data_IF_081725107685
#
_entry.id   IF_081725107685
#
_cell.length_a   1.000
_cell.length_b   1.000
_cell.length_c   1.000
_cell.angle_alpha   90.00
_cell.angle_beta   90.00
_cell.angle_gamma   90.00
#
_symmetry.space_group_name_H-M   'P 1'
#
loop_
_entity.id
_entity.type
_entity.pdbx_description
1 polymer ?
#
# COMPACT_ATOMS: atom_id res chain seq x y z
N UNK A 1 -27.38 -13.54 -8.52
CA UNK A 1 -27.10 -14.54 -7.03
C UNK A 1 -26.57 -15.26 -7.98
N UNK A 2 -25.16 -15.31 -7.18
CA UNK A 2 -23.71 -16.26 -7.44
C UNK A 2 -23.77 -16.43 -6.38
N UNK A 3 -24.20 -17.97 -5.61
CA UNK A 3 -23.86 -18.80 -4.71
C UNK A 3 -22.32 -19.56 -4.75
N UNK A 4 -21.39 -18.37 -4.62
CA UNK A 4 -19.86 -19.01 -4.21
C UNK A 4 -20.29 -20.28 -3.22
N UNK A 5 -19.69 -21.30 -3.45
CA UNK A 5 -19.30 -22.45 -2.66
C UNK A 5 -19.00 -22.50 -1.53
N UNK A 6 -19.63 -22.19 -0.32
CA UNK A 6 -19.11 -21.90 0.94
C UNK A 6 -18.14 -23.01 1.70
N UNK A 7 -18.19 -24.39 1.04
CA UNK A 7 -17.62 -25.46 1.22
C UNK A 7 -16.18 -25.49 1.04
N UNK A 8 -15.51 -24.62 -0.22
CA UNK A 8 -14.24 -24.43 -0.60
C UNK A 8 -13.32 -23.43 0.07
N UNK A 9 -13.71 -23.04 0.48
CA UNK A 9 -12.83 -21.23 0.96
C UNK A 9 -11.73 -21.86 2.32
N UNK A 10 -12.33 -23.00 2.96
CA UNK A 10 -11.64 -23.54 3.88
C UNK A 10 -10.52 -24.06 3.68
N UNK A 11 -10.47 -24.39 2.41
CA UNK A 11 -8.69 -24.69 2.07
C UNK A 11 -7.92 -23.82 1.51
N UNK A 12 -8.68 -22.96 1.04
CA UNK A 12 -7.89 -21.30 0.39
C UNK A 12 -7.06 -20.86 1.09
N UNK A 13 -5.60 -20.24 1.35
CA UNK A 13 -4.13 -19.97 2.14
C UNK A 13 -4.34 -18.67 1.76
N UNK A 14 -4.64 -17.66 2.45
CA UNK A 14 -4.60 -16.55 2.44
C UNK A 14 -3.61 -15.80 2.97
N UNK A 15 -2.67 -14.61 2.14
CA UNK A 15 -1.92 -14.26 2.96
C UNK A 15 -1.91 -12.24 3.15
N UNK A 16 -2.31 -12.01 3.98
CA UNK A 16 -3.36 -10.25 4.04
C UNK A 16 -1.76 -9.49 4.52
N UNK A 17 -1.56 -8.56 3.40
CA UNK A 17 -0.61 -7.53 3.49
C UNK A 17 -0.97 -6.52 4.81
N UNK A 18 -0.69 -7.28 5.99
CA UNK A 18 -0.57 -5.78 7.31
C UNK A 18 0.29 -4.90 7.52
N UNK A 19 -0.34 -3.61 7.15
CA UNK A 19 0.33 -2.51 7.45
C UNK A 19 0.20 -1.76 9.01
N UNK A 20 -0.18 -2.13 9.54
CA UNK A 20 -0.86 -1.19 10.75
C UNK A 20 -2.05 -0.57 10.39
N UNK A 21 -2.50 -0.85 9.93
CA UNK A 21 -3.53 0.48 9.25
C UNK A 21 -5.08 -0.66 9.43
N UNK A 22 -6.03 0.31 9.66
CA UNK A 22 -7.62 -0.55 9.75
C UNK A 22 -8.29 -1.12 8.73
N UNK A 23 -7.71 -0.73 7.50
CA UNK A 23 -8.21 -1.22 6.36
C UNK A 23 -7.54 -2.91 6.32
N UNK A 24 -5.98 -3.03 6.42
CA UNK A 24 -5.82 -4.31 6.43
C UNK A 24 -6.54 -5.55 7.52
N UNK A 25 -6.59 -4.41 8.50
CA UNK A 25 -7.26 -5.11 9.58
C UNK A 25 -8.41 -5.94 9.37
N UNK A 26 -9.58 -5.07 8.88
CA UNK A 26 -10.24 -5.22 8.62
C UNK A 26 -10.69 -6.27 7.27
N UNK A 27 -9.39 -6.04 6.57
CA UNK A 27 -9.15 -7.41 5.43
C UNK A 27 -9.31 -8.79 5.86
N UNK A 28 -8.33 -8.58 6.69
CA UNK A 28 -7.98 -9.76 7.14
C UNK A 28 -9.58 -10.49 7.98
N UNK A 29 -9.97 -10.11 9.22
CA UNK A 29 -11.50 -10.25 9.68
C UNK A 29 -12.45 -10.66 8.86
N UNK A 30 -12.49 -9.70 7.31
CA UNK A 30 -13.41 -10.45 6.60
C UNK A 30 -13.59 -11.56 5.88
N UNK A 31 -12.15 -11.73 5.56
CA UNK A 31 -11.57 -13.42 4.78
C UNK A 31 -11.83 -14.39 6.25
N UNK A 32 -11.77 -14.22 7.25
CA UNK A 32 -11.78 -15.42 7.97
C UNK A 32 -13.24 -15.54 8.33
N UNK A 33 -14.65 -14.27 8.75
CA UNK A 33 -15.73 -14.50 8.06
C UNK A 33 -15.74 -15.36 6.75
N UNK A 34 -15.50 -15.07 5.90
CA UNK A 34 -15.76 -15.57 4.80
C UNK A 34 -15.19 -17.38 4.58
N UNK A 35 -14.56 -17.93 5.51
CA UNK A 35 -13.89 -18.79 5.69
C UNK A 35 -12.88 -19.54 5.37
N UNK A 36 -11.61 -18.42 4.85
CA UNK A 36 -10.53 -18.60 4.50
C UNK A 36 -9.32 -18.96 5.29
N UNK A 37 -8.20 -19.51 4.74
CA UNK A 37 -6.96 -19.64 6.14
C UNK A 37 -6.54 -18.30 5.72
N UNK A 38 -6.57 -17.55 6.92
CA UNK A 38 -6.08 -16.37 6.78
C UNK A 38 -4.33 -16.00 7.57
N UNK A 39 -3.29 -15.70 7.22
CA UNK A 39 -2.28 -15.32 8.16
C UNK A 39 -1.51 -13.95 7.36
N UNK A 40 -0.93 -13.30 8.50
CA UNK A 40 -0.84 -11.42 7.81
C UNK A 40 0.69 -11.90 7.64
N UNK A 41 1.22 -10.68 6.95
CA UNK A 41 2.30 -10.32 6.42
C UNK A 41 2.46 -8.86 6.87
N UNK A 42 3.79 -8.65 7.39
CA UNK A 42 4.32 -7.09 7.61
C UNK A 42 5.20 -6.88 7.21
N UNK A 43 5.30 -5.87 6.19
CA UNK A 43 6.26 -5.93 5.14
C UNK A 43 7.22 -4.72 4.91
N UNK A 44 8.60 -4.87 5.68
CA UNK A 44 9.31 -3.09 6.04
C UNK A 44 10.37 -2.74 4.99
N UNK A 45 9.88 -1.71 4.21
CA UNK A 45 10.13 -1.97 2.86
C UNK A 45 11.20 -0.02 2.74
N UNK A 46 11.53 -0.32 3.87
CA UNK A 46 12.55 1.19 3.93
C UNK A 46 13.17 1.29 5.49
N UNK A 47 14.58 1.58 5.07
CA UNK A 47 15.15 1.18 6.68
C UNK A 47 16.09 2.65 6.93
N UNK A 48 15.85 3.63 6.14
CA UNK A 48 16.77 4.65 6.20
C UNK A 48 16.48 5.84 7.65
N UNK A 49 15.56 5.18 8.08
CA UNK A 49 14.80 6.40 9.16
C UNK A 49 14.88 5.74 10.45
N UNK A 50 15.56 3.78 10.81
CA UNK A 50 15.55 3.22 11.90
C UNK A 50 16.28 4.54 12.47
N UNK A 51 16.15 4.56 14.09
CA UNK A 51 16.26 5.47 15.33
C UNK A 51 16.19 6.66 15.33
N UNK A 52 15.21 7.41 14.06
CA UNK A 52 14.80 8.72 13.77
C UNK A 52 13.30 8.83 14.30
N UNK A 53 13.07 10.21 14.50
CA UNK A 53 11.74 10.19 14.76
C UNK A 53 10.88 10.00 13.68
N UNK A 54 11.07 9.92 12.71
CA UNK A 54 10.25 9.59 11.48
C UNK A 54 10.10 7.39 11.07
N UNK A 55 10.43 7.06 12.21
CA UNK A 55 10.38 5.61 12.65
C UNK A 55 8.75 4.65 12.78
N UNK A 56 8.33 5.05 11.92
CA UNK A 56 6.60 4.38 12.49
C UNK A 56 6.49 3.10 12.16
N UNK A 57 7.73 2.23 11.25
CA UNK A 57 7.66 1.06 11.07
C UNK A 57 7.52 0.34 12.41
N UNK A 58 8.18 0.58 13.56
CA UNK A 58 7.66 -0.02 14.93
C UNK A 58 6.58 -0.41 15.38
N UNK A 59 5.26 0.94 15.06
CA UNK A 59 4.34 1.08 15.66
C UNK A 59 3.87 0.71 15.21
N UNK A 60 4.04 0.33 13.72
CA UNK A 60 3.21 -0.22 13.07
C UNK A 60 2.91 -1.72 12.43
N UNK A 61 4.12 -2.17 13.04
CA UNK A 61 4.49 -3.40 13.42
C UNK A 61 3.94 -4.12 14.38
N UNK A 62 4.03 -3.02 15.53
CA UNK A 62 3.30 -3.50 16.70
C UNK A 62 1.87 -3.43 16.87
N UNK A 63 1.29 -2.71 16.15
CA UNK A 63 -0.51 -2.95 15.90
C UNK A 63 -0.56 -3.91 14.72
N UNK A 64 0.34 -4.07 13.70
CA UNK A 64 -0.28 -5.44 12.78
C UNK A 64 -0.33 -6.54 13.88
N UNK A 65 0.76 -6.86 14.76
CA UNK A 65 0.74 -7.82 15.70
C UNK A 65 -0.35 -8.12 16.76
N UNK A 66 -0.83 -6.56 17.23
CA UNK A 66 -1.62 -6.31 18.19
C UNK A 66 -3.07 -7.13 17.61
N UNK A 67 -3.67 -6.85 16.12
CA UNK A 67 -4.71 -7.19 15.98
C UNK A 67 -4.17 -9.02 15.07
N UNK A 68 -3.44 -8.99 14.89
CA UNK A 68 -2.83 -10.39 14.41
C UNK A 68 -3.33 -11.56 15.61
N UNK A 69 -2.92 -11.22 16.60
CA UNK A 69 -3.20 -11.68 18.59
C UNK A 69 -4.48 -11.66 18.60
N UNK A 70 -5.43 -10.26 18.10
CA UNK A 70 -6.51 -10.67 18.78
C UNK A 70 -7.30 -11.26 17.21
N UNK A 71 -6.83 -11.34 16.48
CA UNK A 71 -7.97 -11.98 15.16
C UNK A 71 -7.28 -13.77 15.65
N UNK A 72 -6.51 -14.21 16.48
CA UNK A 72 -5.86 -15.37 16.14
C UNK A 72 -4.77 -16.00 14.79
N UNK A 73 -4.49 -14.76 14.16
CA UNK A 73 -3.76 -15.09 13.23
C UNK A 73 -2.26 -15.28 13.27
N UNK A 74 -1.38 -15.79 12.11
CA UNK A 74 -0.16 -15.97 12.31
C UNK A 74 0.45 -14.39 11.70
N UNK A 75 1.06 -13.49 12.20
CA UNK A 75 1.90 -12.25 11.89
C UNK A 75 3.38 -12.67 10.84
N UNK A 76 3.39 -12.54 9.43
CA UNK A 76 4.93 -13.19 9.34
C UNK A 76 5.42 -11.67 8.77
N UNK A 77 6.89 -11.79 9.11
CA UNK A 77 7.56 -10.15 8.49
C UNK A 77 8.45 -10.91 7.45
N UNK A 78 8.55 -9.68 6.67
CA UNK A 78 9.27 -9.84 5.76
C UNK A 78 10.18 -8.09 5.18
N UNK A 79 11.36 -8.30 5.06
CA UNK A 79 12.54 -7.06 4.75
C UNK A 79 12.25 -7.06 3.29
N UNK A 80 11.65 -6.06 2.12
CA UNK A 80 11.37 -5.93 1.37
C UNK A 80 12.66 -4.36 0.71
N UNK A 81 13.21 -3.97 1.70
CA UNK A 81 13.71 -2.64 1.49
C UNK A 81 14.94 -2.45 0.61
N UNK A 82 15.36 -3.84 0.28
CA UNK A 82 16.17 -3.41 -0.98
C UNK A 82 15.79 -3.68 -2.14
N UNK A 83 14.51 -4.14 -2.47
CA UNK A 83 14.01 -4.25 -3.76
C UNK A 83 12.63 -2.96 -3.79
N UNK A 84 12.47 -2.46 -3.13
CA UNK A 84 11.74 -1.04 -2.90
C UNK A 84 13.10 0.25 -3.58
N UNK A 85 14.37 0.04 -2.74
CA UNK A 85 15.28 0.94 -3.43
C UNK A 85 15.84 0.73 -4.76
N UNK A 86 15.71 -0.65 -4.98
CA UNK A 86 16.73 -0.60 -6.58
C UNK A 86 15.15 -0.33 -7.40
N UNK A 87 13.77 -0.89 -7.18
CA UNK A 87 12.64 -0.84 -8.34
C UNK A 87 12.28 0.28 -8.12
N UNK A 88 11.98 1.16 -6.82
CA UNK A 88 11.22 2.09 -7.17
C UNK A 88 12.14 3.38 -6.47
N UNK A 89 12.88 3.58 -5.63
CA UNK A 89 13.50 4.67 -5.08
C UNK A 89 14.32 5.01 -5.88
N UNK A 90 15.26 4.36 -6.56
CA UNK A 90 16.37 5.01 -7.64
C UNK A 90 15.27 5.35 -8.71
N UNK A 91 14.29 4.77 -9.55
CA UNK A 91 13.45 5.48 -10.21
C UNK A 91 13.01 6.74 -10.69
N UNK A 92 12.43 6.84 -8.83
CA UNK A 92 11.61 8.11 -8.04
C UNK A 92 12.74 9.33 -8.31
N UNK A 93 14.34 9.18 -7.90
CA UNK A 93 15.24 9.75 -7.93
C UNK A 93 15.76 10.33 -9.06
N UNK A 94 16.06 9.80 -10.09
CA UNK A 94 16.30 9.73 -11.53
C UNK A 94 14.92 10.53 -12.36
N UNK A 95 13.67 10.66 -11.74
CA UNK A 95 12.75 11.40 -12.59
C UNK A 95 12.74 12.80 -12.09
N UNK A 96 13.13 12.60 -10.88
CA UNK A 96 13.20 14.34 -9.97
C UNK A 96 14.21 14.75 -10.58
N UNK A 97 15.30 13.93 -11.15
CA UNK A 97 16.56 14.43 -11.78
C UNK A 97 16.49 15.13 -13.07
N UNK A 98 15.65 14.90 -13.90
CA UNK A 98 14.54 14.98 -15.00
C UNK A 98 13.43 16.24 -15.16
N UNK A 99 13.79 16.31 -14.02
CA UNK A 99 12.74 17.82 -13.91
C UNK A 99 11.04 16.98 -13.98
N UNK A 100 10.58 15.96 -13.79
CA UNK A 100 9.62 15.49 -13.65
C UNK A 100 8.89 15.12 -12.33
N UNK A 101 8.02 15.22 -11.90
CA UNK A 101 7.30 14.46 -10.61
C UNK A 101 6.85 13.51 -10.73
N UNK A 102 7.69 12.21 -10.16
CA UNK A 102 7.18 10.77 -10.37
C UNK A 102 5.61 10.56 -8.93
N UNK A 103 5.66 9.47 -9.59
CA UNK A 103 4.61 8.84 -8.72
C UNK A 103 5.19 7.60 -7.33
N UNK A 104 5.80 7.11 -6.49
CA UNK A 104 6.57 6.55 -6.16
C UNK A 104 5.30 5.33 -6.01
N UNK A 105 4.08 5.56 -5.48
CA UNK A 105 3.03 4.75 -5.18
C UNK A 105 2.26 3.75 -6.20
N UNK A 106 2.58 4.02 -7.31
CA UNK A 106 2.40 3.45 -8.18
C UNK A 106 3.43 2.34 -8.85
N UNK A 107 4.60 2.15 -8.58
CA UNK A 107 5.74 1.41 -8.80
C UNK A 107 5.56 0.48 -7.32
N UNK A 108 5.50 1.51 -6.47
CA UNK A 108 5.63 0.52 -4.92
C UNK A 108 4.53 -0.56 -5.06
N UNK A 109 3.11 -0.62 -5.46
CA UNK A 109 2.09 -1.26 -5.83
C UNK A 109 2.99 -2.29 -7.11
N UNK A 110 3.32 -2.06 -8.31
CA UNK A 110 3.44 -3.23 -9.28
C UNK A 110 4.96 -3.48 -8.74
N UNK A 111 5.98 -3.48 -8.04
CA UNK A 111 6.78 -4.05 -7.82
C UNK A 111 7.08 -4.82 -6.29
N UNK A 112 6.56 -4.22 -5.36
CA UNK A 112 6.24 -4.64 -4.03
C UNK A 112 5.25 -5.33 -3.67
N UNK A 113 4.04 -4.17 -3.97
CA UNK A 113 3.20 -4.95 -3.13
C UNK A 113 2.07 -6.01 -3.93
N UNK A 114 2.95 -6.00 -5.18
CA UNK A 114 1.75 -7.12 -6.33
C UNK A 114 2.85 -8.17 -6.83
N UNK A 115 4.29 -7.57 -6.82
CA UNK A 115 5.51 -8.45 -6.92
C UNK A 115 6.07 -9.59 -6.16
N UNK A 116 6.74 -8.51 -5.32
CA UNK A 116 8.04 -9.15 -4.12
C UNK A 116 6.78 -9.83 -3.23
N UNK A 117 6.04 -8.88 -2.86
CA UNK A 117 4.19 -9.94 -1.67
C UNK A 117 4.21 -10.89 -2.35
N UNK A 118 3.68 -11.04 -3.70
CA UNK A 118 3.03 -12.35 -4.22
C UNK A 118 4.09 -13.09 -4.08
N UNK A 119 4.89 -13.08 -4.15
CA UNK A 119 6.46 -14.30 -4.71
C UNK A 119 6.79 -14.63 -3.02
N UNK A 120 7.06 -14.03 -2.47
CA UNK A 120 7.24 -14.15 -1.13
C UNK A 120 5.97 -15.43 -0.46
N UNK A 121 4.46 -14.79 -0.65
CA UNK A 121 3.46 -15.41 -0.37
C UNK A 121 3.35 -16.67 -0.69
N UNK A 122 3.66 -17.02 -2.07
CA UNK A 122 3.65 -18.36 -2.41
C UNK A 122 4.55 -19.00 -1.77
N UNK A 123 5.95 -18.63 -1.84
CA UNK A 123 6.95 -19.20 -0.79
C UNK A 123 6.57 -19.74 0.47
N UNK A 124 5.46 -18.92 1.26
CA UNK A 124 4.56 -19.17 2.47
C UNK A 124 3.45 -20.36 2.20
N UNK A 125 3.29 -20.85 0.91
CA UNK A 125 2.65 -21.87 1.05
C UNK A 125 1.00 -21.20 0.45
N UNK A 126 1.02 -19.56 0.30
CA UNK A 126 -0.32 -19.38 -0.03
C UNK A 126 -1.13 -19.32 -1.43
N UNK A 127 -2.17 -19.84 -1.77
CA UNK A 127 -2.74 -19.86 -2.78
C UNK A 127 -3.38 -18.34 -3.29
N UNK A 128 -3.27 -17.40 -2.73
CA UNK A 128 -3.55 -15.91 -2.24
C UNK A 128 -3.54 -15.14 -1.73
N UNK A 129 -3.20 -13.96 -2.35
CA UNK A 129 -3.13 -12.62 -1.31
C UNK A 129 -3.82 -11.60 -1.19
N UNK A 130 -4.16 -10.59 0.01
CA UNK A 130 -4.83 -9.80 0.26
C UNK A 130 -4.29 -8.35 0.63
N UNK A 131 -5.02 -7.53 0.29
CA UNK A 131 -4.62 -6.21 0.67
C UNK A 131 -5.38 -4.94 1.07
N UNK A 132 -5.54 -4.20 2.10
CA UNK A 132 -6.77 -3.43 1.91
C UNK A 132 -7.19 -1.99 1.18
N UNK A 133 -6.78 -2.05 -0.09
CA UNK A 133 -6.64 -1.45 -1.09
C UNK A 133 -8.24 -1.47 -1.15
N UNK A 134 -8.63 -0.03 -1.48
CA UNK A 134 -10.66 0.25 -1.54
C UNK A 134 -10.22 0.48 -3.50
N UNK A 135 -10.16 -1.18 -4.09
CA UNK A 135 -10.49 -1.27 -5.65
C UNK A 135 -11.34 -2.92 -5.09
N UNK A 136 -11.55 -3.46 -6.70
CA UNK A 136 -12.21 -4.55 -6.73
C UNK A 136 -11.65 -5.53 -7.85
N UNK A 137 -11.92 -6.58 -7.70
CA UNK A 137 -11.45 -7.57 -8.93
C UNK A 137 -13.25 -8.04 -9.20
N UNK A 138 -13.00 -7.90 -10.73
CA UNK A 138 -14.09 -8.34 -12.15
C UNK A 138 -13.66 -9.56 -12.63
N UNK A 139 -14.31 -9.93 -13.23
CA UNK A 139 -14.13 -10.88 -14.55
C UNK A 139 -15.02 -10.10 -15.56
N UNK A 140 -14.46 -10.41 -17.20
CA UNK A 140 -14.73 -10.01 -17.73
C UNK A 140 -13.99 -10.61 -19.43
N UNK A 141 -14.85 -11.25 -20.57
CA UNK A 141 -14.47 -12.00 -21.79
C UNK A 141 -13.28 -13.13 -20.77
N UNK A 142 -13.59 -13.96 -19.87
CA UNK A 142 -12.69 -14.40 -18.96
C UNK A 142 -11.72 -14.44 -18.54
N UNK A 143 -11.26 -13.01 -18.43
CA UNK A 143 -10.15 -12.71 -18.06
C UNK A 143 -10.58 -11.43 -16.90
N UNK A 144 -9.47 -11.30 -15.70
CA UNK A 144 -9.95 -10.73 -14.44
C UNK A 144 -9.47 -9.40 -14.77
N UNK A 145 -10.22 -8.55 -14.43
CA UNK A 145 -10.27 -6.88 -14.73
C UNK A 145 -9.72 -6.01 -13.03
N UNK A 146 -9.22 -5.22 -13.15
CA UNK A 146 -9.38 -3.99 -12.13
C UNK A 146 -10.63 -2.91 -12.46
N UNK A 147 -11.46 -3.18 -11.13
CA UNK A 147 -12.98 -2.27 -10.61
C UNK A 147 -12.82 -1.25 -10.22
N UNK A 148 -13.27 -0.13 -10.37
CA UNK A 148 -13.20 0.65 -8.96
C UNK A 148 -13.66 0.10 -7.46
N UNK A 149 -13.66 0.71 -6.51
CA UNK A 149 -13.74 0.65 -5.66
C UNK A 149 -15.44 1.19 -5.08
N UNK A 150 -16.42 0.76 -4.15
CA UNK A 150 -17.84 1.18 -3.95
C UNK A 150 -17.37 2.48 -3.46
N UNK A 151 -16.68 2.97 -2.70
CA UNK A 151 -16.75 4.20 -2.32
C UNK A 151 -15.61 5.00 -2.91
N UNK A 152 -16.21 5.88 -3.51
CA UNK A 152 -16.13 6.73 -4.92
C UNK A 152 -14.80 8.20 -4.29
N UNK A 153 -14.87 8.31 -2.74
CA UNK A 153 -13.97 9.02 -2.03
C UNK A 153 -12.44 8.58 -1.83
N UNK A 154 -12.93 6.97 -1.93
CA UNK A 154 -11.33 6.19 -1.69
C UNK A 154 -10.97 5.24 -2.79
N UNK A 155 -11.65 5.61 -3.48
CA UNK A 155 -11.21 4.69 -4.75
C UNK A 155 -9.66 4.71 -5.01
N UNK A 156 -8.67 3.31 -4.73
CA UNK A 156 -7.51 3.53 -5.33
C UNK A 156 -7.41 2.78 -6.04
N UNK A 157 -7.90 2.84 -7.53
CA UNK A 157 -7.78 1.89 -8.61
C UNK A 157 -6.69 2.98 -9.45
N UNK A 158 -6.45 4.41 -9.29
CA UNK A 158 -5.55 4.78 -10.03
C UNK A 158 -4.39 4.25 -9.90
N UNK A 159 -4.05 4.14 -8.46
CA UNK A 159 -2.65 3.39 -8.02
C UNK A 159 -2.20 1.86 -8.11
N UNK A 160 -3.37 1.33 -8.99
CA UNK A 160 -3.35 -0.04 -9.46
C UNK A 160 -3.19 -0.18 -10.44
N UNK A 161 -3.00 0.81 -11.89
CA UNK A 161 -3.36 0.94 -13.23
C UNK A 161 -2.00 0.32 -13.73
N UNK A 162 -1.09 -0.26 -13.09
CA UNK A 162 0.17 -0.96 -13.66
C UNK A 162 0.15 -2.04 -13.19
N UNK A 163 -0.15 -2.88 -12.11
CA UNK A 163 -0.51 -3.94 -11.72
C UNK A 163 -0.81 -4.95 -12.72
N UNK A 164 -0.91 -6.23 -13.00
CA UNK A 164 -1.00 -7.08 -14.61
C UNK A 164 -2.30 -8.00 -13.93
N UNK A 165 -3.04 -8.21 -14.77
CA UNK A 165 -4.36 -8.63 -14.53
C UNK A 165 -4.36 -10.26 -14.27
N UNK A 166 -2.85 -10.83 -14.01
CA UNK A 166 -2.67 -12.02 -13.80
C UNK A 166 -2.27 -12.31 -11.89
N UNK A 167 -1.47 -10.56 -11.65
CA UNK A 167 -1.14 -10.40 -10.15
C UNK A 167 -3.05 -10.39 -9.20
N UNK A 168 -3.15 -9.42 -9.94
CA UNK A 168 -4.78 -9.00 -9.67
C UNK A 168 -5.69 -10.31 -9.65
N UNK A 169 -5.77 -11.47 -10.62
CA UNK A 169 -6.21 -12.64 -10.31
C UNK A 169 -5.52 -13.86 -8.99
N UNK A 170 -4.36 -13.29 -8.64
CA UNK A 170 -3.91 -14.23 -7.74
C UNK A 170 -4.01 -13.00 -5.95
N UNK A 171 -5.28 -12.06 -6.34
CA UNK A 171 -5.04 -11.19 -4.96
C UNK A 171 -6.60 -10.42 -4.87
N UNK A 172 -7.16 -10.70 -3.82
CA UNK A 172 -8.23 -10.50 -2.75
C UNK A 172 -8.52 -9.47 -2.71
N UNK A 173 -9.43 -8.27 -2.31
CA UNK A 173 -9.86 -6.94 -2.33
C UNK A 173 -10.96 -6.30 -1.43
N UNK A 174 -10.89 -7.26 -0.17
CA UNK A 174 -12.27 -7.39 0.73
C UNK A 174 -12.76 -5.90 1.07
N UNK A 175 -11.99 -4.88 1.57
CA UNK A 175 -12.77 -3.62 1.85
C UNK A 175 -13.12 -2.87 0.51
N UNK A 176 -12.94 -3.24 -0.93
CA UNK A 176 -13.50 -2.86 -1.87
C UNK A 176 -14.78 -2.46 -2.29
N UNK A 177 -15.56 -3.49 -1.51
CA UNK A 177 -16.68 -3.55 -1.57
C UNK A 177 -17.59 -2.89 -0.59
N UNK A 178 -16.92 -2.04 0.26
CA UNK A 178 -17.29 -1.23 1.37
C UNK A 178 -17.14 0.15 1.22
N UNK A 179 -18.28 1.24 2.05
CA UNK A 179 -17.28 2.44 2.42
C UNK A 179 -16.76 2.40 3.77
N UNK A 180 -15.99 3.40 3.33
CA UNK A 180 -14.68 3.54 4.45
C UNK A 180 -15.10 3.85 6.08
N UNK A 181 -16.69 4.38 6.36
CA UNK A 181 -17.00 4.52 7.32
C UNK A 181 -17.42 3.28 8.10
N UNK A 182 -18.19 1.83 7.11
CA UNK A 182 -18.46 0.92 7.34
C UNK A 182 -17.10 -0.17 7.17
N UNK A 183 -15.84 -0.04 6.95
CA UNK A 183 -14.85 -0.35 7.19
C UNK A 183 -14.73 -0.25 8.83
N UNK A 184 -14.31 1.15 9.32
CA UNK A 184 -14.31 1.69 10.33
C UNK A 184 -15.50 1.07 11.75
N UNK A 185 -16.35 1.07 11.39
CA UNK A 185 -17.29 0.52 12.42
C UNK A 185 -17.18 -1.24 12.56
N UNK A 186 -17.05 -1.78 11.18
CA UNK A 186 -16.33 -3.41 11.80
C UNK A 186 -15.51 -3.44 12.89
N UNK A 187 -14.55 -2.53 12.23
CA UNK A 187 -13.15 -2.28 13.22
C UNK A 187 -13.23 -2.12 14.68
N UNK A 188 -14.57 -1.24 14.71
CA UNK A 188 -15.03 -0.77 16.22
C UNK A 188 -15.72 -2.08 17.21
N UNK A 189 -16.62 -2.40 16.21
CA UNK A 189 -17.57 -3.74 16.84
C UNK A 189 -17.50 -4.57 16.93
N UNK A 190 -15.35 -5.09 16.38
CA UNK A 190 -14.62 -6.03 16.82
C UNK A 190 -13.47 -5.87 17.52
N UNK A 191 -13.53 -4.44 18.18
CA UNK A 191 -12.69 -3.83 19.18
C UNK A 191 -11.19 -3.93 18.69
N UNK A 192 -10.99 -4.20 17.66
CA UNK A 192 -9.67 -3.72 16.67
C UNK A 192 -9.09 -2.85 17.12
N UNK A 193 -7.38 -2.89 17.97
CA UNK A 193 -7.00 -1.86 17.93
C UNK A 193 -6.74 -0.65 17.23
N UNK A 194 -6.70 -0.62 15.84
CA UNK A 194 -6.94 -0.15 14.79
C UNK A 194 -7.64 0.64 14.33
N UNK A 195 -8.72 0.91 14.86
CA UNK A 195 -10.03 1.56 14.45
C UNK A 195 -10.24 2.97 14.78
N UNK A 196 -9.80 3.48 15.65
CA UNK A 196 -9.60 4.71 15.76
C UNK A 196 -8.25 5.30 15.03
N UNK A 197 -7.23 4.57 14.40
CA UNK A 197 -6.19 4.80 13.62
C UNK A 197 -6.43 5.72 12.48
N UNK A 198 -5.68 7.10 12.07
CA UNK A 198 -6.06 8.11 10.91
C UNK A 198 -5.28 6.99 9.86
N UNK A 199 -5.83 7.36 8.73
CA UNK A 199 -5.13 6.61 7.54
C UNK A 199 -3.65 7.60 7.32
N UNK A 200 -2.88 5.97 6.58
CA UNK A 200 -1.68 7.00 6.40
C UNK A 200 -1.39 7.82 4.90
N UNK A 201 -0.76 8.62 5.59
CA UNK A 201 -0.49 9.97 4.40
C UNK A 201 0.85 10.06 4.11
N UNK A 202 1.65 10.72 3.30
CA UNK A 202 2.73 10.22 2.17
C UNK A 202 3.07 9.56 1.51
N UNK A 203 4.27 9.35 1.07
CA UNK A 203 4.91 8.45 0.51
C UNK A 203 5.04 7.31 1.12
N UNK A 204 4.41 5.92 0.16
CA UNK A 204 4.45 4.60 0.72
C UNK A 204 6.10 4.06 1.24
N UNK A 205 5.66 4.08 2.39
CA UNK A 205 6.47 3.06 3.62
C UNK A 205 7.52 4.31 3.63
N UNK A 206 7.62 5.29 3.58
CA UNK A 206 8.70 6.60 3.47
C UNK A 206 7.72 7.44 4.75
N UNK A 207 5.91 7.34 4.30
CA UNK A 207 5.47 8.01 5.65
C UNK A 207 5.30 9.89 5.62
N UNK A 208 4.77 10.44 6.80
CA UNK A 208 4.88 11.88 6.09
C UNK A 208 5.85 12.64 6.90
N UNK A 209 6.07 13.46 6.00
CA UNK A 209 7.70 14.05 6.72
C UNK A 209 7.45 15.72 5.78
N UNK A 210 8.35 16.48 5.99
CA UNK A 210 8.83 17.65 4.88
C UNK A 210 9.34 17.34 3.57
N UNK A 211 8.77 17.22 2.34
CA UNK A 211 9.63 16.40 1.26
C UNK A 211 10.23 17.18 0.99
N UNK A 212 10.96 18.43 1.38
CA UNK A 212 11.91 19.66 1.03
C UNK A 212 12.89 18.98 1.44
N UNK A 213 12.77 18.54 2.79
CA UNK A 213 14.42 18.01 4.02
C UNK A 213 14.53 16.68 3.19
N UNK A 214 14.08 15.62 2.33
CA UNK A 214 13.74 14.11 2.52
C UNK A 214 14.43 14.27 1.18
N UNK A 215 14.11 14.66 0.24
CA UNK A 215 14.61 14.84 -1.22
C UNK A 215 16.01 15.69 -1.06
N UNK A 216 16.54 16.64 -0.29
CA UNK A 216 17.86 17.13 0.13
C UNK A 216 18.65 16.18 0.34
N UNK A 217 18.24 15.06 0.77
CA UNK A 217 19.56 14.33 1.04
C UNK A 217 19.81 13.18 0.62
N UNK A 218 19.21 13.40 -0.97
CA UNK A 218 19.35 12.59 -2.13
C UNK A 218 19.79 13.16 -3.19
N UNK A 219 19.33 14.54 -3.31
CA UNK A 219 19.29 15.80 -4.74
C UNK A 219 20.14 17.00 -4.24
N UNK A 220 21.19 17.27 -4.90
CA UNK A 220 21.51 18.36 -4.19
C UNK A 220 20.94 19.77 -5.35
N UNK A 221 20.32 20.96 -3.76
CA UNK A 221 19.52 21.60 -4.66
C UNK A 221 20.44 22.34 -5.43
N UNK A 222 19.56 22.84 -6.47
CA UNK A 222 20.26 23.87 -7.33
C UNK A 222 19.33 24.75 -7.70
N UNK A 223 19.94 26.36 -7.13
CA UNK A 223 19.04 27.32 -7.32
C UNK A 223 19.15 27.86 -8.21
N UNK A 224 17.85 28.61 -8.97
CA UNK A 224 17.79 29.34 -9.93
C UNK A 224 16.95 30.48 -10.36
N UNK A 225 16.27 31.08 -11.39
CA UNK A 225 15.74 32.29 -11.44
C UNK A 225 14.37 31.41 -11.75
N UNK A 226 13.21 32.68 -11.60
CA UNK A 226 11.81 32.12 -11.61
C UNK A 226 11.27 33.33 -12.37
N UNK A 227 10.79 32.69 -14.10
CA UNK A 227 10.62 34.10 -14.89
C UNK A 227 9.03 33.52 -15.25
N UNK A 228 8.30 34.79 -15.46
CA UNK A 228 7.04 34.74 -15.70
C UNK A 228 7.22 34.08 -17.48
N UNK A 229 6.05 33.91 -17.83
CA UNK A 229 5.29 32.96 -19.13
C UNK A 229 5.98 34.18 -19.98
N UNK A 230 6.22 35.89 -20.13
CA UNK A 230 6.90 36.74 -20.78
C UNK A 230 8.57 36.60 -20.68
N UNK A 231 9.27 35.88 -19.90
CA UNK A 231 10.33 36.28 -19.96
C UNK A 231 10.82 37.26 -18.68
N UNK A 232 9.43 37.72 -18.08
CA UNK A 232 10.08 38.40 -17.12
C UNK A 232 10.67 37.84 -15.51
N UNK A 233 11.86 38.23 -14.64
CA UNK A 233 12.75 37.68 -13.32
C UNK A 233 11.65 38.21 -13.03
N UNK A 234 11.28 37.19 -11.89
CA UNK A 234 9.95 38.01 -10.58
C UNK A 234 11.38 37.10 -9.35
N UNK A 235 12.25 36.28 -9.60
CA UNK A 235 12.68 35.56 -7.62
C UNK A 235 13.81 34.65 -8.19
N UNK A 236 13.85 33.87 -7.34
CA UNK A 236 14.96 32.83 -7.07
C UNK A 236 14.20 31.76 -6.23
N UNK A 237 14.21 30.32 -7.02
CA UNK A 237 13.65 28.86 -6.62
C UNK A 237 14.90 28.63 -5.83
N UNK A 238 14.46 27.45 -5.00
CA UNK A 238 15.31 26.90 -4.14
C UNK A 238 15.71 25.78 -4.68
N UNK A 239 15.27 25.11 -6.13
CA UNK A 239 15.32 24.07 -6.66
C UNK A 239 14.82 24.03 -7.64
N UNK A 240 14.16 23.05 -8.55
CA UNK A 240 13.53 22.59 -9.72
C UNK A 240 12.67 21.51 -9.14
N UNK A 241 13.63 20.36 -8.69
CA UNK A 241 12.64 19.55 -7.84
C UNK A 241 11.74 19.29 -6.58
N UNK A 242 11.54 20.86 -6.35
CA UNK A 242 10.58 21.33 -5.13
C UNK A 242 9.36 21.33 -5.70
N UNK A 243 9.07 21.74 -6.70
CA UNK A 243 7.92 21.85 -7.50
C UNK A 243 7.44 21.00 -8.75
N UNK A 244 6.43 21.59 -8.67
CA UNK A 244 5.25 20.85 -9.51
C UNK A 244 3.99 21.81 -10.43
#
# INVERSE_FOLDING_TARGET
>A
MSTADSSNSSNIKVIVGMSGGVDSSVSAYLLMQQGYQVEGLFMKNWDEDDGTEYCTAKEDLNDAQQVCDHLGIKLHQANFAAEYWDNVFEHFLEEYKAGRTPNPDILCNREIKFKAFLEYAKVLGADLIATGHYVRRGEQNNETVLLKGLDGNKDQSYFLHAVGGNEIAQTLFPVGELEKPEVRRIAEENGLVTAGKKDSTGICFIGERRFKDFLQQYLPAQPGRIETPEGEDIGEHNGLMYHT
#
